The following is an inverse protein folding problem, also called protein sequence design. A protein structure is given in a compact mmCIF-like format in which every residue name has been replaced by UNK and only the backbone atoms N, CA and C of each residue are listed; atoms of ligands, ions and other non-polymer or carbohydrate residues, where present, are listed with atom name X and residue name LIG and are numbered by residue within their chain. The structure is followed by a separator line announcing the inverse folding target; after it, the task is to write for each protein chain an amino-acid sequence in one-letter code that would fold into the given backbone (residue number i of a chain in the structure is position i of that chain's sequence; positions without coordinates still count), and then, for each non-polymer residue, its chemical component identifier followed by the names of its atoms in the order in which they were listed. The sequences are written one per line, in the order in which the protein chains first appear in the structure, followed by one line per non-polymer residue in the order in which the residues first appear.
data_IF_734710487454
#
_entry.id   IF_734710487454
#
_cell.length_a   1.000
_cell.length_b   1.000
_cell.length_c   1.000
_cell.angle_alpha   90.00
_cell.angle_beta   90.00
_cell.angle_gamma   90.00
#
_symmetry.space_group_name_H-M   'P 1'
#
loop_
_entity.id
_entity.type
_entity.pdbx_description
1 polymer ?
#
# COMPACT_ATOMS: atom_id res chain seq x y z
N UNK A 1 -13.39 -0.94 -20.32
CA UNK A 1 -12.76 -2.14 -19.91
C UNK A 1 -11.03 -2.47 -20.36
N UNK A 2 -10.46 -3.01 -19.38
CA UNK A 2 -9.21 -2.95 -19.03
C UNK A 2 -8.78 -3.61 -20.43
N UNK A 3 -7.44 -2.75 -21.05
CA UNK A 3 -6.06 -3.67 -21.74
C UNK A 3 -5.22 -4.62 -21.09
N UNK A 4 -5.24 -5.50 -21.17
CA UNK A 4 -4.06 -6.63 -20.28
C UNK A 4 -3.08 -6.96 -21.34
N UNK A 5 -1.93 -6.70 -21.12
CA UNK A 5 -0.84 -7.38 -21.96
C UNK A 5 -0.01 -7.91 -21.48
N UNK A 6 1.09 -9.34 -21.96
CA UNK A 6 1.63 -9.72 -20.78
C UNK A 6 3.13 -9.35 -21.93
N UNK A 7 4.02 -9.50 -20.60
CA UNK A 7 5.95 -9.12 -20.69
C UNK A 7 6.36 -9.88 -20.31
N UNK A 8 8.11 -10.50 -20.40
CA UNK A 8 8.70 -10.63 -19.85
C UNK A 8 9.83 -9.83 -19.13
N UNK A 9 9.63 -9.65 -17.98
CA UNK A 9 10.91 -9.21 -16.96
C UNK A 9 12.06 -9.44 -17.53
N UNK A 10 13.02 -8.31 -17.16
CA UNK A 10 14.37 -8.41 -17.89
C UNK A 10 15.20 -8.18 -16.34
N UNK A 11 15.14 -7.17 -15.66
CA UNK A 11 15.24 -6.82 -14.73
C UNK A 11 15.15 -7.68 -13.82
N UNK A 12 15.91 -7.91 -12.69
CA UNK A 12 15.55 -8.96 -11.30
C UNK A 12 14.25 -8.38 -10.40
N UNK A 13 13.68 -9.36 -10.14
CA UNK A 13 12.50 -9.62 -9.59
C UNK A 13 12.19 -8.53 -8.34
N UNK A 14 13.17 -8.98 -6.94
CA UNK A 14 13.49 -8.44 -5.94
C UNK A 14 14.07 -7.34 -6.30
N UNK A 15 13.13 -6.24 -6.07
CA UNK A 15 14.38 -4.82 -5.82
C UNK A 15 14.03 -3.96 -4.82
N UNK A 16 15.32 -3.59 -3.59
CA UNK A 16 15.23 -2.52 -3.06
C UNK A 16 14.63 -1.37 -3.33
N UNK A 17 13.78 -0.67 -2.30
CA UNK A 17 13.32 0.62 -2.18
C UNK A 17 14.20 1.33 -1.70
N UNK A 18 14.17 2.69 -2.49
CA UNK A 18 14.93 4.10 -1.43
C UNK A 18 14.03 4.51 -0.56
N UNK A 19 12.96 3.78 -0.56
CA UNK A 19 11.92 4.10 0.78
C UNK A 19 12.15 4.26 2.16
N UNK A 20 12.21 5.09 3.09
CA UNK A 20 13.20 4.50 4.61
C UNK A 20 12.22 3.35 4.94
N UNK A 21 11.13 3.41 4.47
CA UNK A 21 9.99 2.67 5.28
C UNK A 21 9.84 1.19 4.91
N UNK A 22 10.55 1.09 3.18
CA UNK A 22 10.51 -0.39 2.89
C UNK A 22 11.87 -1.46 3.00
N UNK A 23 13.37 0.40 3.36
CA UNK A 23 14.62 -0.25 3.01
C UNK A 23 15.01 -1.97 3.14
N UNK A 24 14.49 -2.12 4.83
CA UNK A 24 14.28 -3.00 5.19
C UNK A 24 14.13 -4.41 4.71
N UNK A 25 12.82 -4.33 3.55
CA UNK A 25 12.64 -5.66 2.60
C UNK A 25 12.60 -5.29 1.53
N UNK A 26 13.01 -6.23 0.30
CA UNK A 26 12.70 -6.56 -0.92
C UNK A 26 11.31 -6.17 -1.24
N UNK A 27 11.15 -5.45 -2.55
CA UNK A 27 9.37 -5.35 -2.81
C UNK A 27 9.88 -6.12 -4.58
N UNK A 28 8.66 -6.71 -4.73
CA UNK A 28 8.20 -6.88 -5.88
C UNK A 28 6.85 -6.33 -6.43
N UNK A 29 6.99 -5.99 -7.77
CA UNK A 29 5.81 -5.44 -8.57
C UNK A 29 5.18 -6.71 -9.70
N UNK A 30 4.40 -7.01 -9.76
CA UNK A 30 4.15 -7.95 -10.71
C UNK A 30 3.19 -7.80 -11.92
N UNK A 31 2.73 -6.16 -12.12
CA UNK A 31 2.43 -5.46 -13.12
C UNK A 31 2.85 -3.91 -13.22
N UNK A 32 2.76 -3.20 -14.40
CA UNK A 32 2.82 -2.31 -14.29
C UNK A 32 1.92 -1.64 -15.12
N UNK A 33 0.86 -1.03 -14.21
CA UNK A 33 -0.20 -0.05 -14.52
C UNK A 33 -0.90 -1.39 -13.33
N UNK A 34 -2.22 -0.48 -13.13
CA UNK A 34 -3.04 -0.85 -12.36
C UNK A 34 -4.59 -0.97 -12.70
N UNK A 35 -5.75 -2.03 -12.38
CA UNK A 35 -6.90 -2.00 -13.00
C UNK A 35 -7.53 -0.85 -12.09
N UNK A 36 -7.19 -0.76 -10.85
CA UNK A 36 -7.84 -0.03 -10.25
C UNK A 36 -8.10 1.38 -10.61
N UNK A 37 -7.32 2.21 -11.47
CA UNK A 37 -7.60 3.25 -12.46
C UNK A 37 -8.18 4.01 -10.99
N UNK A 38 -7.45 4.40 -10.23
CA UNK A 38 -7.11 5.37 -9.48
C UNK A 38 -6.72 6.93 -9.69
N UNK A 39 -7.96 7.70 -9.70
CA UNK A 39 -7.53 9.31 -10.42
C UNK A 39 -6.46 9.94 -9.79
N UNK A 40 -5.90 9.49 -8.68
CA UNK A 40 -4.84 10.66 -7.60
C UNK A 40 -3.64 9.55 -7.90
N UNK A 41 -3.52 8.47 -8.84
CA UNK A 41 -2.48 7.23 -8.45
C UNK A 41 -1.19 8.38 -8.74
N UNK A 42 0.12 7.96 -8.13
CA UNK A 42 1.24 8.51 -8.22
C UNK A 42 1.82 7.75 -9.15
N UNK A 43 1.70 6.21 -9.95
CA UNK A 43 2.51 5.74 -10.68
C UNK A 43 2.26 6.28 -11.72
N UNK A 44 1.01 7.00 -12.52
CA UNK A 44 0.65 7.58 -13.15
C UNK A 44 1.70 8.95 -14.15
N UNK A 45 2.62 8.66 -12.97
CA UNK A 45 3.97 9.48 -13.34
C UNK A 45 4.91 8.77 -13.82
N UNK A 46 5.19 7.41 -13.60
CA UNK A 46 6.08 6.67 -13.92
C UNK A 46 6.54 6.18 -15.55
N UNK A 47 7.86 6.84 -15.89
CA UNK A 47 8.26 6.33 -17.46
C UNK A 47 7.54 5.00 -17.65
N UNK A 48 7.18 3.61 -16.59
CA UNK A 48 7.13 2.78 -17.21
C UNK A 48 5.35 2.43 -17.19
N UNK A 49 4.72 3.83 -17.11
CA UNK A 49 3.20 3.66 -16.67
C UNK A 49 2.74 3.05 -18.33
N UNK A 50 1.48 2.52 -18.78
CA UNK A 50 1.38 1.91 -19.40
C UNK A 50 0.10 2.86 -19.96
N UNK A 51 -0.40 3.88 -19.53
CA UNK A 51 -1.79 4.64 -19.50
C UNK A 51 -2.76 4.15 -18.60
N UNK A 52 -3.47 4.64 -18.93
CA UNK A 52 -4.97 5.01 -18.40
C UNK A 52 -5.60 3.28 -18.47
N UNK A 53 -6.31 2.64 -17.79
CA UNK A 53 -7.34 0.92 -18.10
C UNK A 53 -6.32 0.27 -18.73
N UNK A 54 -4.89 0.40 -18.51
CA UNK A 54 -3.93 -0.51 -19.08
C UNK A 54 -3.42 -1.60 -18.11
N UNK A 55 -2.76 -2.36 -17.88
CA UNK A 55 -1.87 -3.33 -17.35
C UNK A 55 -1.43 -4.09 -17.82
N UNK A 56 0.22 -4.08 -17.88
CA UNK A 56 1.28 -5.00 -18.50
C UNK A 56 1.99 -6.28 -17.22
N UNK A 57 1.29 -7.31 -17.55
CA UNK A 57 1.90 -8.53 -16.52
C UNK A 57 3.46 -8.71 -16.82
N UNK A 58 3.73 -8.94 -15.85
CA UNK A 58 5.73 -9.69 -16.04
C UNK A 58 5.25 -11.06 -15.71
N UNK A 59 4.57 -11.87 -16.76
CA UNK A 59 4.48 -13.47 -16.65
C UNK A 59 5.38 -14.66 -16.29
N UNK A 60 6.72 -14.00 -16.18
CA UNK A 60 7.94 -14.44 -15.78
C UNK A 60 8.33 -14.20 -14.39
N UNK A 61 7.39 -13.78 -13.45
CA UNK A 61 7.88 -13.30 -12.26
C UNK A 61 8.19 -14.06 -11.48
N UNK A 62 6.96 -15.33 -11.38
CA UNK A 62 7.43 -16.50 -10.43
C UNK A 62 8.42 -17.44 -10.90
N UNK A 63 9.03 -17.39 -12.17
CA UNK A 63 10.00 -18.25 -12.56
C UNK A 63 10.97 -17.82 -12.02
N UNK A 64 11.27 -16.63 -11.99
CA UNK A 64 12.56 -16.15 -11.73
C UNK A 64 13.05 -15.39 -10.34
N UNK A 65 11.57 -14.91 -9.87
CA UNK A 65 11.45 -15.02 -8.32
C UNK A 65 12.48 -16.49 -7.61
N UNK A 66 11.37 -18.01 -7.98
CA UNK A 66 12.53 -18.97 -7.81
C UNK A 66 13.95 -19.43 -7.82
N UNK A 67 14.22 -18.70 -8.91
CA UNK A 67 15.47 -18.36 -9.59
C UNK A 67 16.41 -17.95 -8.69
N UNK A 68 16.36 -16.55 -8.63
CA UNK A 68 17.04 -15.67 -7.21
C UNK A 68 16.86 -16.02 -6.34
N UNK A 69 16.11 -16.50 -5.60
CA UNK A 69 15.86 -17.21 -4.25
C UNK A 69 16.89 -18.02 -4.24
N UNK A 70 16.74 -19.07 -4.65
CA UNK A 70 17.89 -19.71 -4.83
C UNK A 70 19.34 -19.99 -4.96
N UNK A 71 19.31 -18.49 -5.14
CA UNK A 71 21.23 -18.26 -5.48
C UNK A 71 21.24 -17.55 -4.53
N UNK A 72 20.26 -16.64 -3.46
CA UNK A 72 20.80 -16.16 -2.38
C UNK A 72 20.91 -17.17 -0.91
N UNK A 73 22.09 -16.67 -0.66
CA UNK A 73 23.33 -17.43 0.92
C UNK A 73 21.96 -16.99 1.77
N UNK A 74 21.58 -15.59 1.80
CA UNK A 74 20.21 -15.22 2.81
C UNK A 74 19.42 -15.41 2.38
N UNK A 75 17.98 -15.68 2.35
CA UNK A 75 16.61 -15.14 1.94
C UNK A 75 16.35 -13.95 3.20
N UNK A 76 15.70 -13.25 2.14
CA UNK A 76 14.83 -12.30 3.09
C UNK A 76 13.96 -12.80 4.17
N UNK A 77 13.48 -11.84 5.09
CA UNK A 77 12.46 -12.19 6.09
C UNK A 77 11.42 -12.06 5.61
N UNK A 78 11.03 -11.37 4.41
CA UNK A 78 9.87 -10.70 3.94
C UNK A 78 9.75 -9.98 2.57
N UNK A 79 9.04 -10.22 1.75
CA UNK A 79 8.88 -9.46 0.57
C UNK A 79 7.48 -8.65 0.40
N UNK A 80 7.72 -6.99 0.19
CA UNK A 80 6.83 -6.62 0.39
C UNK A 80 6.23 -6.29 -1.32
N UNK A 81 4.94 -5.93 -1.37
CA UNK A 81 4.63 -6.35 -3.05
C UNK A 81 3.95 -5.12 -3.67
N UNK A 82 4.44 -5.14 -4.77
CA UNK A 82 3.57 -4.26 -5.41
C UNK A 82 3.42 -2.57 -5.03
N UNK A 83 4.48 -2.33 -4.67
CA UNK A 83 4.55 -0.34 -4.11
C UNK A 83 4.17 0.68 -5.19
N UNK A 84 3.98 0.04 -6.75
CA UNK A 84 3.47 0.75 -7.56
C UNK A 84 2.50 0.32 -8.13
N UNK A 85 1.37 -0.87 -8.18
CA UNK A 85 0.53 -1.67 -8.49
C UNK A 85 -0.32 -2.08 -7.55
N UNK A 86 -1.23 -2.86 -7.47
CA UNK A 86 -1.97 -4.11 -6.59
C UNK A 86 -2.19 -5.22 -6.95
N UNK A 87 -1.81 -6.09 -6.32
CA UNK A 87 -1.62 -7.47 -6.42
C UNK A 87 -2.99 -7.64 -6.78
N UNK A 88 -4.35 -7.31 -5.49
CA UNK A 88 -5.43 -7.58 -6.14
C UNK A 88 -6.87 -6.63 -6.93
N UNK A 89 -5.73 -6.25 -7.61
CA UNK A 89 -6.75 -5.67 -8.75
C UNK A 89 -7.18 -6.33 -9.74
N UNK A 90 -8.54 -6.16 -10.18
CA UNK A 90 -9.69 -7.05 -10.70
C UNK A 90 -8.78 -7.33 -12.23
N UNK A 91 -8.04 -8.38 -12.28
CA UNK A 91 -7.77 -8.91 -13.71
C UNK A 91 -7.34 -10.20 -13.26
N UNK A 92 -8.47 -11.39 -13.61
CA UNK A 92 -7.84 -13.02 -13.62
C UNK A 92 -6.34 -13.03 -13.12
N UNK A 93 -5.66 -13.13 -14.45
CA UNK A 93 -4.71 -13.39 -14.18
C UNK A 93 -3.64 -12.96 -13.08
N UNK A 94 -3.42 -11.92 -12.94
CA UNK A 94 -2.89 -10.80 -11.91
C UNK A 94 -3.41 -11.57 -10.45
N UNK A 95 -4.41 -11.67 -10.28
CA UNK A 95 -5.02 -12.69 -9.07
C UNK A 95 -4.32 -14.35 -8.74
N UNK A 96 -4.65 -14.62 -9.85
CA UNK A 96 -3.55 -15.73 -9.91
C UNK A 96 -2.56 -15.86 -9.97
N UNK A 97 -1.63 -15.14 -10.22
CA UNK A 97 -0.11 -15.23 -10.42
C UNK A 97 -0.02 -14.61 -9.10
N UNK A 98 -0.75 -13.56 -8.41
CA UNK A 98 -0.48 -13.04 -6.99
C UNK A 98 -0.52 -14.01 -5.91
N UNK A 99 -1.54 -15.02 -6.31
CA UNK A 99 -1.70 -16.31 -5.28
C UNK A 99 0.04 -17.38 -5.22
N UNK A 100 -0.41 -17.34 -6.76
CA UNK A 100 0.86 -18.49 -6.92
C UNK A 100 2.35 -17.94 -6.24
N UNK A 101 2.49 -16.89 -6.13
CA UNK A 101 3.91 -16.25 -5.50
C UNK A 101 3.57 -16.31 -3.83
N UNK A 102 2.69 -15.55 -3.62
CA UNK A 102 1.96 -15.60 -2.14
C UNK A 102 2.70 -17.03 -1.61
N UNK A 103 1.70 -18.45 -2.08
CA UNK A 103 1.64 -19.29 -1.66
C UNK A 103 3.27 -20.16 -1.73
N UNK A 104 3.82 -19.72 -2.75
CA UNK A 104 5.22 -19.77 -3.14
C UNK A 104 6.40 -19.15 -1.68
N UNK A 105 6.02 -17.98 -1.49
CA UNK A 105 6.86 -17.22 -0.36
C UNK A 105 6.71 -18.13 0.65
N UNK A 106 5.47 -18.35 1.08
CA UNK A 106 4.61 -18.39 2.58
C UNK A 106 5.28 -20.03 3.04
N UNK A 107 5.26 -20.92 1.39
CA UNK A 107 5.85 -22.69 2.15
C UNK A 107 7.11 -22.04 2.34
N UNK A 108 8.10 -21.12 1.98
CA UNK A 108 9.75 -21.01 2.44
C UNK A 108 9.77 -20.41 3.06
N UNK A 109 9.01 -20.04 4.51
CA UNK A 109 8.61 -19.18 5.22
C UNK A 109 8.96 -18.11 5.62
N UNK A 110 9.02 -17.46 3.87
CA UNK A 110 9.43 -16.29 4.07
C UNK A 110 8.55 -15.10 4.07
N UNK A 111 7.62 -14.11 4.94
CA UNK A 111 6.85 -13.21 5.12
C UNK A 111 6.24 -12.10 3.89
N UNK A 112 5.39 -11.87 4.07
CA UNK A 112 4.73 -10.77 2.69
C UNK A 112 4.10 -9.75 3.16
N UNK A 113 4.08 -8.63 2.53
CA UNK A 113 3.47 -7.27 3.14
C UNK A 113 3.09 -6.58 1.81
N UNK A 114 1.93 -6.11 1.59
CA UNK A 114 0.46 -5.25 0.40
C UNK A 114 0.08 -4.53 1.63
N UNK A 115 0.04 -3.69 0.58
CA UNK A 115 -1.03 -2.64 0.44
C UNK A 115 -2.00 -2.76 -0.55
N UNK A 116 -3.25 -2.97 -0.34
CA UNK A 116 -4.39 -3.42 -1.45
C UNK A 116 -5.64 -2.23 -1.15
N UNK A 117 -6.54 -1.99 -2.51
CA UNK A 117 -7.56 -1.47 -2.89
C UNK A 117 -8.64 -3.07 -2.88
N UNK A 118 -8.01 -3.99 -3.08
CA UNK A 118 -8.92 -4.64 -4.01
C UNK A 118 -9.89 -5.69 -3.60
N UNK A 119 -10.48 -6.63 -4.05
CA UNK A 119 -11.03 -7.29 -3.24
C UNK A 119 -10.00 -8.87 -3.27
N UNK A 120 -9.46 -9.42 -2.10
CA UNK A 120 -8.76 -10.53 -2.00
C UNK A 120 -9.96 -11.27 -2.22
N UNK A 121 -9.41 -12.63 -2.96
CA UNK A 121 -10.33 -13.57 -3.32
C UNK A 121 -10.10 -14.78 -1.97
N UNK A 122 -11.09 -15.39 -2.50
CA UNK A 122 -11.88 -16.25 -0.74
C UNK A 122 -10.21 -17.18 -0.88
N UNK A 123 -9.83 -18.12 -2.16
CA UNK A 123 -8.64 -18.88 -1.95
C UNK A 123 -7.07 -18.14 -1.54
N UNK A 124 -7.10 -17.28 -1.88
CA UNK A 124 -5.98 -16.42 -1.16
C UNK A 124 -6.14 -15.95 0.22
N UNK A 125 -7.35 -15.28 0.42
CA UNK A 125 -7.82 -14.81 2.05
C UNK A 125 -7.24 -16.65 3.25
N UNK A 126 -8.18 -17.63 2.43
CA UNK A 126 -7.56 -18.93 3.37
C UNK A 126 -5.87 -19.00 3.01
N UNK A 127 -5.89 -19.05 2.21
CA UNK A 127 -4.06 -19.25 2.35
C UNK A 127 -3.05 -17.93 3.46
N UNK A 128 -3.75 -16.78 3.46
CA UNK A 128 -2.92 -15.91 4.18
C UNK A 128 -3.09 -16.18 5.37
N UNK A 129 -4.60 -16.47 5.99
CA UNK A 129 -5.02 -17.11 7.59
C UNK A 129 -4.26 -17.83 7.69
N UNK A 130 -3.71 -19.02 7.26
CA UNK A 130 -2.61 -20.51 7.44
C UNK A 130 -1.42 -19.72 7.90
N UNK A 131 -1.18 -18.41 7.47
CA UNK A 131 0.29 -17.95 7.93
C UNK A 131 0.29 -16.95 8.49
N UNK A 132 -0.98 -16.08 9.52
CA UNK A 132 -0.92 -15.16 10.03
C UNK A 132 0.47 -14.57 10.59
N UNK A 133 1.21 -15.16 11.44
CA UNK A 133 2.30 -15.25 11.63
C UNK A 133 3.51 -13.76 10.81
N UNK A 134 3.05 -14.59 9.56
CA UNK A 134 3.87 -14.23 8.19
C UNK A 134 3.06 -13.58 7.19
N UNK A 135 2.14 -13.14 7.54
CA UNK A 135 1.16 -11.77 6.81
C UNK A 135 1.29 -10.84 7.29
N UNK A 136 1.81 -9.21 6.58
CA UNK A 136 1.27 -7.93 7.29
C UNK A 136 0.50 -7.02 5.98
N UNK A 137 -0.99 -6.65 6.35
CA UNK A 137 -1.28 -6.15 5.63
C UNK A 137 -1.90 -4.69 5.65
N UNK A 138 -1.90 -4.11 4.76
CA UNK A 138 -2.52 -2.61 4.38
C UNK A 138 -3.62 -2.36 3.77
N UNK A 139 -4.96 -2.09 4.29
CA UNK A 139 -6.04 -2.06 3.46
C UNK A 139 -6.35 -0.36 3.26
N UNK A 140 -6.26 -0.18 1.82
CA UNK A 140 -6.40 1.64 1.61
C UNK A 140 -8.16 1.79 1.93
N UNK A 141 -8.40 2.53 1.96
CA UNK A 141 -10.22 3.41 2.38
C UNK A 141 -9.89 4.92 2.66
N UNK A 142 -9.77 5.49 1.84
CA UNK A 142 -9.88 7.06 1.78
C UNK A 142 -11.26 7.45 2.27
N UNK A 143 -12.32 7.12 1.86
CA UNK A 143 -13.65 7.54 2.90
C UNK A 143 -14.63 6.66 2.83
N UNK A 144 -15.96 6.73 3.89
CA UNK A 144 -16.73 5.95 3.89
C UNK A 144 -17.57 5.93 2.87
N UNK A 145 -17.91 6.89 1.86
CA UNK A 145 -18.76 7.30 1.08
C UNK A 145 -18.43 6.54 -0.33
N UNK A 146 -19.31 5.40 -0.84
CA UNK A 146 -18.65 4.96 -1.91
C UNK A 146 -18.68 5.60 -2.99
N UNK A 147 -19.72 6.68 -3.22
CA UNK A 147 -19.70 7.70 -4.16
C UNK A 147 -18.64 8.30 -4.35
N UNK A 148 -18.27 8.90 -2.93
CA UNK A 148 -16.78 9.33 -3.51
C UNK A 148 -15.72 8.44 -3.64
N UNK A 149 -15.73 7.72 -3.22
CA UNK A 149 -14.72 5.91 -4.08
C UNK A 149 -14.63 6.20 -5.45
N UNK A 150 -15.78 5.88 -5.83
CA UNK A 150 -16.36 5.55 -7.18
C UNK A 150 -16.15 6.48 -8.05
N UNK A 151 -15.68 7.89 -7.97
CA UNK A 151 -15.04 8.95 -8.34
C UNK A 151 -13.43 8.78 -8.30
N UNK A 152 -12.79 8.51 -7.36
CA UNK A 152 -11.64 8.78 -7.23
C UNK A 152 -10.90 7.45 -7.07
N UNK A 153 -11.47 6.22 -6.77
CA UNK A 153 -11.28 4.52 -7.22
C UNK A 153 -12.14 4.12 -7.89
N UNK A 154 -12.63 4.17 -9.03
CA UNK A 154 -13.41 3.33 -9.89
C UNK A 154 -13.44 2.27 -10.05
N UNK A 155 -12.66 1.79 -9.95
CA UNK A 155 -12.63 -0.41 -9.83
C UNK A 155 -11.70 -0.73 -8.58
N UNK A 156 -11.55 0.61 -7.62
CA UNK A 156 -11.54 -0.45 -6.82
C UNK A 156 -12.54 -1.33 -6.06
N UNK A 157 -12.51 -1.89 -4.55
CA UNK A 157 -13.56 -2.98 -4.16
C UNK A 157 -14.19 -1.67 -3.33
N UNK A 158 -15.37 -1.76 -3.26
CA UNK A 158 -16.72 -0.78 -1.95
C UNK A 158 -15.76 -0.66 -0.94
N UNK A 159 -16.51 0.12 -0.46
CA UNK A 159 -16.29 0.54 1.03
C UNK A 159 -16.72 -0.23 2.08
N UNK A 160 -18.08 -1.18 1.71
CA UNK A 160 -18.34 -2.69 2.55
C UNK A 160 -17.56 -3.52 2.59
N UNK A 161 -16.83 -3.97 1.27
CA UNK A 161 -15.77 -5.11 1.33
C UNK A 161 -14.63 -4.62 1.49
N UNK A 162 -14.29 -3.47 1.63
CA UNK A 162 -13.26 -3.71 2.24
C UNK A 162 -12.85 -3.77 3.62
N UNK A 163 -14.07 -3.12 4.22
CA UNK A 163 -13.98 -3.33 5.93
C UNK A 163 -14.84 -4.19 6.07
N UNK A 164 -15.45 -5.20 5.32
CA UNK A 164 -15.23 -6.58 5.74
C UNK A 164 -14.31 -7.64 5.46
N UNK A 165 -13.50 -7.10 4.59
CA UNK A 165 -11.89 -7.89 4.78
C UNK A 165 -11.57 -7.73 5.95
N UNK A 166 -11.51 -6.69 6.69
CA UNK A 166 -10.14 -5.80 7.34
C UNK A 166 -10.90 -6.87 8.77
N UNK A 167 -12.31 -6.51 8.95
CA UNK A 167 -12.80 -7.58 9.71
C UNK A 167 -12.28 -8.78 10.01
N UNK A 168 -12.79 -9.66 8.83
CA UNK A 168 -12.58 -11.13 8.43
C UNK A 168 -11.00 -11.29 8.73
N UNK A 169 -9.83 -10.30 8.53
CA UNK A 169 -8.35 -10.77 8.27
C UNK A 169 -8.40 -10.34 9.88
N UNK A 170 -8.28 -9.65 10.95
CA UNK A 170 -8.47 -9.77 12.13
C UNK A 170 -9.00 -10.35 13.11
N UNK A 171 -10.09 -10.95 12.57
CA UNK A 171 -10.86 -12.15 13.26
C UNK A 171 -9.68 -12.95 13.49
N UNK A 172 -9.46 -13.46 12.12
CA UNK A 172 -8.65 -14.51 11.79
C UNK A 172 -7.04 -14.39 12.29
N UNK A 173 -6.47 -13.18 13.02
CA UNK A 173 -5.25 -13.15 13.43
C UNK A 173 -4.40 -12.50 12.96
N UNK A 174 -4.73 -11.35 11.59
CA UNK A 174 -3.79 -11.23 10.65
C UNK A 174 -3.16 -10.08 10.83
N UNK A 175 -2.20 -9.15 11.33
CA UNK A 175 -2.07 -7.83 11.68
C UNK A 175 -2.17 -6.82 10.84
N UNK A 176 -2.89 -6.00 10.78
CA UNK A 176 -4.14 -5.26 9.92
C UNK A 176 -4.36 -3.60 10.00
N UNK A 177 -3.82 -3.18 9.09
CA UNK A 177 -3.85 -1.36 9.68
C UNK A 177 -4.52 -0.60 8.40
N UNK A 178 -5.23 0.17 8.78
CA UNK A 178 -5.60 0.93 7.90
C UNK A 178 -5.03 2.31 7.25
N UNK A 179 -5.17 2.63 5.90
CA UNK A 179 -4.78 3.05 4.95
C UNK A 179 -5.24 4.23 4.33
N UNK A 180 -5.31 5.31 5.23
CA UNK A 180 -6.12 6.67 4.96
C UNK A 180 -5.30 7.34 4.11
N UNK A 181 -5.04 6.61 2.98
CA UNK A 181 -3.84 8.02 1.58
C UNK A 181 -4.71 7.53 0.67
N UNK A 182 -4.63 8.88 -0.66
CA UNK A 182 -4.56 10.16 0.29
C UNK A 182 -6.05 10.88 1.26
N UNK A 183 -5.70 11.40 1.79
CA UNK A 183 -7.31 12.53 2.56
C UNK A 183 -7.13 13.32 1.53
N UNK A 184 -8.62 13.55 0.87
CA UNK A 184 -8.72 14.83 -0.08
C UNK A 184 -9.40 16.13 0.07
N UNK A 185 -8.57 16.73 0.51
CA UNK A 185 -9.16 18.04 1.30
C UNK A 185 -10.37 18.85 0.66
N UNK A 186 -11.23 19.15 1.62
CA UNK A 186 -12.66 19.90 1.04
C UNK A 186 -13.56 18.54 1.00
N UNK A 187 -12.80 17.23 0.56
CA UNK A 187 -13.80 16.32 0.21
C UNK A 187 -13.70 15.15 1.86
N UNK A 188 -12.99 14.53 1.97
CA UNK A 188 -12.47 13.44 2.90
C UNK A 188 -12.67 13.82 4.07
N UNK A 189 -12.51 15.16 4.51
CA UNK A 189 -11.96 15.80 5.56
C UNK A 189 -12.37 16.65 6.54
N UNK A 190 -13.96 16.52 6.48
CA UNK A 190 -14.73 17.30 7.08
C UNK A 190 -15.16 16.40 8.76
N UNK A 191 -15.28 17.19 9.56
CA UNK A 191 -15.43 16.68 10.88
C UNK A 191 -16.77 15.33 10.81
N UNK A 192 -17.70 15.49 10.44
CA UNK A 192 -18.61 14.37 10.28
C UNK A 192 -18.01 12.94 9.20
N UNK A 193 -16.99 12.99 7.96
CA UNK A 193 -16.67 11.78 7.10
C UNK A 193 -15.49 11.95 7.94
N UNK A 194 -14.33 12.32 8.97
CA UNK A 194 -13.45 11.81 9.55
C UNK A 194 -14.03 10.79 10.23
N UNK A 195 -15.31 11.24 10.97
CA UNK A 195 -15.89 10.54 12.09
C UNK A 195 -16.15 9.35 11.72
N UNK A 196 -17.06 9.23 10.43
CA UNK A 196 -18.05 8.54 10.17
C UNK A 196 -16.80 6.91 9.39
N UNK A 197 -15.65 7.72 8.97
CA UNK A 197 -14.66 6.73 8.26
C UNK A 197 -13.92 5.95 9.23
N UNK A 198 -13.46 6.61 10.36
CA UNK A 198 -12.71 6.28 11.59
C UNK A 198 -13.54 5.36 12.38
N UNK A 199 -15.36 5.60 12.90
CA UNK A 199 -15.96 4.70 13.33
C UNK A 199 -16.08 3.10 12.82
N UNK A 200 -16.32 3.16 11.71
CA UNK A 200 -16.37 1.86 10.50
C UNK A 200 -14.91 1.18 11.16
N UNK A 201 -13.97 2.10 10.08
CA UNK A 201 -12.71 1.55 10.76
C UNK A 201 -12.65 0.55 11.96
N UNK A 202 -13.09 1.41 13.26
CA UNK A 202 -12.38 0.96 14.40
C UNK A 202 -13.77 -0.40 14.93
N UNK A 203 -14.40 -0.81 14.22
CA UNK A 203 -15.56 -1.70 14.19
C UNK A 203 -15.52 -2.78 13.59
N UNK A 204 -14.54 -2.56 12.92
CA UNK A 204 -13.64 -3.72 12.08
C UNK A 204 -12.85 -4.74 12.78
N UNK A 205 -12.42 -4.20 14.23
CA UNK A 205 -10.97 -4.10 15.17
C UNK A 205 -10.18 -3.42 14.51
N UNK A 206 -9.79 -2.57 13.75
CA UNK A 206 -8.31 -2.81 13.41
C UNK A 206 -8.03 -1.21 14.35
N UNK A 207 -6.68 -1.68 14.84
CA UNK A 207 -6.27 -0.72 16.19
C UNK A 207 -5.39 0.49 15.58
N UNK A 208 -4.64 0.24 14.48
CA UNK A 208 -4.01 1.17 13.70
C UNK A 208 -4.56 2.09 12.53
N UNK A 209 -3.98 2.82 11.98
CA UNK A 209 -3.81 3.67 10.97
C UNK A 209 -3.28 4.89 10.35
N UNK A 210 -2.65 4.46 9.02
CA UNK A 210 -1.48 5.61 8.74
C UNK A 210 -2.65 6.69 7.29
N UNK A 211 -2.31 7.87 8.28
CA UNK A 211 -2.88 9.21 6.95
C UNK A 211 -2.06 9.70 6.11
N UNK A 212 -2.12 10.60 5.35
CA UNK A 212 -1.57 11.45 4.70
C UNK A 212 -2.25 12.00 3.44
N UNK A 213 -2.32 13.46 3.42
CA UNK A 213 -3.08 14.18 2.76
C UNK A 213 -2.77 14.41 0.98
N UNK A 214 -3.03 14.08 -0.03
CA UNK A 214 -3.11 14.43 -1.26
C UNK A 214 -1.70 15.43 -1.80
N UNK A 215 -0.57 14.54 -2.33
CA UNK A 215 0.19 15.24 -3.05
C UNK A 215 0.43 15.24 -4.48
N UNK A 216 -0.23 16.34 -4.90
CA UNK A 216 -0.13 16.71 -6.09
C UNK A 216 1.40 16.52 -7.12
N UNK A 217 1.17 15.95 -8.48
CA UNK A 217 2.38 15.85 -9.30
C UNK A 217 1.40 16.19 -10.25
N UNK A 218 2.29 16.21 -11.98
CA UNK A 218 1.41 17.18 -13.08
C UNK A 218 0.82 15.65 -13.24
N UNK A 219 1.10 14.56 -13.59
CA UNK A 219 0.41 13.31 -14.05
C UNK A 219 -0.87 13.31 -13.09
N UNK A 220 -1.02 13.90 -11.47
CA UNK A 220 -2.25 13.51 -11.06
C UNK A 220 -3.05 14.63 -11.39
N UNK A 221 -3.03 16.18 -11.71
CA UNK A 221 -3.47 17.24 -12.17
C UNK A 221 -4.11 16.76 -13.84
N UNK A 222 -3.27 16.10 -14.16
CA UNK A 222 -3.92 15.66 -15.71
C UNK A 222 -4.71 14.62 -15.42
N UNK A 223 -4.57 13.51 -14.70
CA UNK A 223 -5.48 13.04 -14.32
C UNK A 223 -6.54 13.11 -14.16
N UNK A 224 -6.94 14.31 -13.03
CA UNK A 224 -7.92 14.83 -12.10
C UNK A 224 -8.92 15.81 -13.44
N UNK A 225 -8.33 16.06 -14.37
CA UNK A 225 -9.28 16.92 -15.48
C UNK A 225 -9.34 15.98 -15.90
N UNK A 226 -9.37 14.52 -16.71
CA UNK A 226 -9.58 13.72 -17.54
C UNK A 226 -10.83 13.23 -16.89
N UNK A 227 -11.11 12.68 -15.54
CA UNK A 227 -11.52 11.64 -14.72
C UNK A 227 -12.40 12.22 -13.93
N UNK A 228 -12.44 13.21 -13.66
CA UNK A 228 -13.64 14.13 -12.66
C UNK A 228 -13.99 15.22 -13.60
N UNK A 229 -15.07 14.76 -13.89
CA UNK A 229 -16.41 15.63 -15.20
C UNK A 229 -16.93 16.76 -13.94
N UNK A 230 -17.05 16.41 -12.59
CA UNK A 230 -17.71 17.51 -12.13
C UNK A 230 -16.91 18.61 -11.94
N UNK A 231 -16.41 19.78 -12.30
CA UNK A 231 -15.94 21.01 -12.69
C UNK A 231 -16.12 21.81 -10.57
N UNK A 232 -17.06 21.64 -10.11
CA UNK A 232 -17.01 22.16 -8.72
C UNK A 232 -16.08 21.44 -7.34
N UNK A 233 -16.30 19.93 -7.88
CA UNK A 233 -15.78 18.94 -7.01
C UNK A 233 -14.20 19.15 -7.27
N UNK A 234 -14.08 19.18 -8.62
CA UNK A 234 -12.29 19.54 -9.04
C UNK A 234 -11.73 21.11 -8.36
N UNK A 235 -12.56 21.99 -8.46
CA UNK A 235 -12.20 23.36 -8.13
C UNK A 235 -12.12 23.31 -6.13
N UNK A 236 -12.96 22.44 -5.81
CA UNK A 236 -13.19 22.48 -4.18
C UNK A 236 -11.93 21.98 -3.83
N UNK A 237 -11.46 20.45 -4.78
CA UNK A 237 -9.79 19.68 -4.22
C UNK A 237 -9.01 20.77 -5.01
N UNK A 238 -8.90 21.49 -5.52
CA UNK A 238 -7.70 22.35 -6.14
C UNK A 238 -7.32 23.49 -5.51
N UNK A 239 -8.44 24.80 -5.15
CA UNK A 239 -8.24 25.66 -4.22
C UNK A 239 -7.26 25.53 -3.25
N UNK A 240 -7.11 24.25 -2.69
CA UNK A 240 -6.22 24.50 -1.48
C UNK A 240 -4.58 24.37 -1.76
N UNK A 241 -4.24 23.91 -2.90
CA UNK A 241 -2.96 24.23 -3.37
C UNK A 241 -2.46 25.55 -4.10
N UNK A 242 -3.53 26.23 -4.22
CA UNK A 242 -3.27 27.63 -5.21
C UNK A 242 -1.58 28.54 -4.73
N UNK A 243 -1.75 28.07 -3.51
CA UNK A 243 -0.63 29.12 -2.90
C UNK A 243 0.40 27.99 -2.35
N UNK A 244 0.47 26.76 -2.35
CA UNK A 244 1.02 25.67 -2.21
C UNK A 244 2.83 25.54 -2.97
N UNK A 245 3.70 25.28 -2.64
CA UNK A 245 5.48 25.74 -2.68
C UNK A 245 5.53 23.87 -3.05
N UNK A 246 6.25 23.89 -4.04
CA UNK A 246 6.84 22.53 -3.84
C UNK A 246 7.50 21.77 -2.25
N UNK A 247 7.91 20.69 -2.50
CA UNK A 247 8.42 19.77 -1.35
C UNK A 247 9.08 18.17 -2.31
N UNK A 248 10.84 18.52 -2.02
CA UNK A 248 11.91 17.38 -2.17
C UNK A 248 10.77 16.16 -1.17
N UNK A 249 10.07 14.74 -1.96
CA UNK A 249 9.48 13.84 -0.54
C UNK A 249 10.88 12.63 -1.31
N UNK A 250 11.04 12.12 -0.88
CA UNK A 250 11.95 10.57 -0.31
C UNK A 250 11.42 9.29 -1.52
N UNK A 251 10.40 10.06 -1.13
CA UNK A 251 9.41 8.83 -2.39
C UNK A 251 10.10 9.43 -3.71
N UNK A 252 10.87 8.47 -4.38
CA UNK A 252 11.82 8.81 -5.65
C UNK A 252 12.68 10.03 -5.89
N UNK A 253 12.82 10.46 -5.01
CA UNK A 253 13.84 11.89 -4.60
C UNK A 253 12.94 12.80 -5.58
N UNK A 254 11.69 12.96 -5.87
CA UNK A 254 11.11 13.58 -6.67
C UNK A 254 10.10 15.02 -5.54
N UNK A 255 10.22 16.02 -6.91
CA UNK A 255 9.69 17.43 -6.14
C UNK A 255 7.78 17.15 -6.60
N UNK A 256 7.05 17.44 -5.40
CA UNK A 256 5.65 17.06 -5.19
C UNK A 256 4.94 18.55 -4.90
N UNK A 257 3.80 18.93 -5.12
CA UNK A 257 3.24 20.00 -4.44
C UNK A 257 1.95 19.58 -3.26
N UNK A 258 2.65 19.67 -2.03
CA UNK A 258 2.00 19.32 -0.73
C UNK A 258 0.29 20.39 -0.47
N UNK A 259 -0.36 20.25 0.22
CA UNK A 259 -1.02 21.88 1.00
C UNK A 259 -0.04 22.41 1.42
N UNK A 260 -0.35 23.43 1.85
CA UNK A 260 1.20 24.57 2.80
C UNK A 260 0.33 23.83 4.21
N UNK A 261 1.90 23.75 5.25
CA UNK A 261 1.81 23.38 6.14
C UNK A 261 1.19 23.30 7.21
N UNK A 262 0.73 24.37 7.60
CA UNK A 262 -0.31 24.78 8.66
C UNK A 262 -1.75 24.21 8.17
N UNK A 263 -2.36 23.96 7.34
CA UNK A 263 -3.40 23.28 6.71
C UNK A 263 -3.28 21.77 6.71
N UNK A 264 -2.06 21.19 6.46
CA UNK A 264 -1.96 19.54 6.83
C UNK A 264 -1.90 19.37 8.11
N UNK A 265 -1.61 20.39 9.22
CA UNK A 265 -1.58 20.32 10.54
C UNK A 265 -2.57 20.53 11.25
N UNK A 266 -3.56 20.78 10.77
CA UNK A 266 -4.95 21.49 10.82
C UNK A 266 -5.69 19.96 10.57
N UNK A 267 -5.36 19.62 9.33
CA UNK A 267 -5.76 18.17 8.89
C UNK A 267 -5.50 17.33 9.79
N UNK A 268 -4.36 16.86 10.02
CA UNK A 268 -4.09 15.93 10.45
C UNK A 268 -3.89 15.92 12.35
N UNK A 269 -4.73 16.95 12.62
CA UNK A 269 -5.02 17.00 14.26
C UNK A 269 -6.17 17.02 14.09
N UNK A 270 -7.43 17.19 13.54
CA UNK A 270 -8.43 16.66 13.75
C UNK A 270 -8.95 15.11 13.23
N UNK A 271 -8.03 14.54 12.46
CA UNK A 271 -7.62 13.06 12.68
C UNK A 271 -7.13 12.34 13.56
N UNK A 272 -6.70 13.05 14.57
CA UNK A 272 -5.79 12.37 15.73
C UNK A 272 -7.04 12.27 16.84
N UNK A 273 -7.36 14.03 16.81
CA UNK A 273 -8.37 13.56 18.13
C UNK A 273 -9.94 13.23 17.37
N UNK A 274 -10.22 12.81 16.46
CA UNK A 274 -11.23 11.94 16.41
C UNK A 274 -11.08 10.58 16.44
N UNK A 275 -9.18 9.94 16.01
CA UNK A 275 -8.50 8.69 16.08
C UNK A 275 -9.01 8.37 17.29
N UNK A 276 -8.81 9.13 18.49
CA UNK A 276 -8.27 8.62 19.75
C UNK A 276 -9.53 8.41 20.51
N UNK A 277 -10.92 8.99 20.20
CA UNK A 277 -12.71 8.33 20.01
C UNK A 277 -12.12 7.01 20.23
N UNK A 278 -11.96 6.51 19.43
CA UNK A 278 -12.24 5.14 18.58
C UNK A 278 -10.87 4.32 19.14
N UNK A 279 -10.20 4.83 20.24
CA UNK A 279 -9.11 3.59 20.25
C UNK A 279 -7.76 3.47 19.13
N UNK A 280 -7.64 3.91 18.15
CA UNK A 280 -6.92 4.29 17.29
C UNK A 280 -5.49 5.09 17.32
N UNK A 281 -4.30 4.06 16.95
CA UNK A 281 -3.07 4.32 16.89
C UNK A 281 -3.04 4.91 15.54
N UNK A 282 -2.95 6.07 15.19
CA UNK A 282 -2.69 7.43 14.33
C UNK A 282 -1.69 7.59 13.33
N UNK A 283 -0.72 7.09 13.07
CA UNK A 283 0.66 7.66 12.39
C UNK A 283 0.34 8.32 11.31
N UNK A 284 1.14 9.65 10.85
CA UNK A 284 1.35 10.21 10.06
C UNK A 284 2.67 9.64 8.82
N UNK A 285 2.49 9.74 7.74
CA UNK A 285 3.10 9.00 6.67
C UNK A 285 4.69 10.21 6.41
N UNK A 286 5.90 9.57 7.32
CA UNK A 286 6.59 10.60 7.10
C UNK A 286 7.73 10.28 5.54
N UNK A 287 7.19 9.32 5.13
CA UNK A 287 7.81 9.48 3.29
C UNK A 287 7.16 9.90 2.59
N UNK A 288 6.07 10.49 3.17
CA UNK A 288 5.30 11.32 2.32
C UNK A 288 5.40 13.02 2.97
N UNK A 289 5.73 13.57 4.27
CA UNK A 289 5.65 14.29 4.89
C UNK A 289 6.97 14.66 5.57
N UNK A 290 8.56 14.80 4.80
CA UNK A 290 9.12 14.62 5.87
C UNK A 290 9.51 15.87 6.29
N UNK A 291 9.02 16.86 6.72
CA UNK A 291 9.02 18.20 7.37
C UNK A 291 7.59 18.21 8.52
N UNK A 292 7.13 17.06 8.64
CA UNK A 292 6.34 16.48 10.06
C UNK A 292 7.00 15.83 10.70
N UNK A 293 7.60 14.81 10.20
CA UNK A 293 8.03 13.21 10.60
C UNK A 293 6.82 12.19 10.72
N UNK A 294 7.12 11.18 11.85
CA UNK A 294 6.33 9.78 11.39
C UNK A 294 7.14 8.69 11.00
N UNK A 295 6.17 7.45 11.23
CA UNK A 295 6.29 6.22 10.64
C UNK A 295 4.95 5.45 10.68
N UNK A 296 4.92 5.44 8.94
CA UNK A 296 3.61 3.90 8.80
C UNK A 296 3.91 2.92 9.10
N UNK A 297 5.18 2.33 9.64
CA UNK A 297 5.54 0.96 9.50
C UNK A 297 4.84 0.26 8.86
N UNK A 298 4.84 0.63 7.17
CA UNK A 298 3.99 0.10 6.40
C UNK A 298 4.95 -2.18 6.30
N UNK A 299 5.82 -1.93 6.76
CA UNK A 299 6.72 -3.39 6.95
C UNK A 299 5.68 -3.88 7.83
N UNK A 300 5.70 -3.47 9.16
CA UNK A 300 5.42 -3.67 10.44
C UNK A 300 6.87 -4.57 10.85
N UNK A 301 6.53 -5.45 12.22
CA UNK A 301 7.14 -6.48 12.78
C UNK A 301 7.26 -7.38 12.41
N UNK A 302 8.27 -8.52 11.90
CA UNK A 302 8.72 -9.51 12.00
C UNK A 302 9.48 -10.61 12.58
N UNK A 303 8.68 -11.67 13.03
CA UNK A 303 9.53 -12.18 14.18
C UNK A 303 11.16 -12.47 13.97
N UNK A 304 11.90 -12.64 14.64
CA UNK A 304 13.03 -12.72 14.81
C UNK A 304 13.64 -14.19 14.15
N UNK A 305 13.88 -14.25 12.74
CA UNK A 305 14.11 -16.04 12.51
C UNK A 305 15.30 -16.32 13.50
N UNK A 306 15.08 -17.00 14.81
CA UNK A 306 16.30 -17.75 15.41
C UNK A 306 17.44 -18.17 14.62
N UNK A 307 18.77 -17.59 14.56
CA UNK A 307 19.94 -18.12 13.89
C UNK A 307 20.56 -19.29 13.96
N UNK A 308 19.73 -20.44 13.37
CA UNK A 308 20.29 -21.86 13.52
C UNK A 308 21.33 -21.87 14.52
N UNK A 309 21.39 -22.44 15.47
CA UNK A 309 22.56 -22.32 16.32
C UNK A 309 23.78 -22.86 15.12
N UNK A 310 24.87 -22.29 14.93
CA UNK A 310 26.35 -22.36 14.21
C UNK A 310 26.31 -23.82 14.94
N UNK A 311 26.29 -25.12 13.90
CA UNK A 311 26.19 -26.30 14.52
C UNK A 311 28.20 -26.96 13.87
N UNK A 312 28.90 -25.97 13.62
CA UNK A 312 30.17 -25.98 13.94
C UNK A 312 31.16 -25.64 14.74
N UNK A 313 30.90 -24.89 15.91
CA UNK A 313 31.41 -24.41 16.65
C UNK A 313 31.36 -25.27 18.08
N UNK A 314 31.31 -26.86 18.18
CA UNK A 314 31.71 -27.75 19.51
C UNK A 314 32.90 -27.90 18.60
N UNK A 315 34.05 -27.37 18.87
CA UNK A 315 35.22 -28.14 18.84
C UNK A 315 36.67 -27.38 18.70
N UNK A 316 36.71 -26.85 20.33
CA UNK A 316 38.08 -26.90 20.82
C UNK A 316 38.49 -26.03 22.10
N UNK A 317 38.18 -26.88 23.73
CA UNK A 317 38.33 -26.65 24.38
C UNK A 317 38.06 -28.38 25.02
N UNK A 318 39.45 -28.91 25.06
CA UNK A 318 39.87 -29.50 26.15
C UNK A 318 41.27 -30.32 25.40
N UNK A 319 42.47 -29.26 26.07
CA UNK A 319 43.96 -29.95 26.47
C UNK A 319 44.66 -28.80 27.15
N UNK A 320 44.93 -28.42 28.26
CA UNK A 320 45.98 -28.46 29.54
C UNK A 320 45.95 -27.88 30.38
#
# INVERSE_FOLDING_TARGET
MVVVTQNERKSAVLSRSSLACLNSIPSVNLTSGCAHDCVYCYARGYTIYPGDSKVVIYKNTLQKLKSELLKKRTKPQAVYFSPSSDIFQPVPEVLELSYLILEFLLSKGIGVAFVTKGRIPERTLKLLLKHVDKVRAQIGIITHDDNIRRIFEPNAASVDRRLEQMAMMIAGGIAIEARIIPILPGITDSPGSINSLLHDIASTGVKRAAISTLFLRPAIISSFRRHISDEDLLEKLLIFYRQARRLSVQAEHSSVIPLPYPKRQEIYNRFSQTARKFDIDLVICGCMNPDIGGTCNIVGEWPIQNKQPDLFNQGEHNNS
#
